data_IF_416319132570
#
_entry.id   IF_416319132570
#
_cell.length_a   1.000
_cell.length_b   1.000
_cell.length_c   1.000
_cell.angle_alpha   90.00
_cell.angle_beta   90.00
_cell.angle_gamma   90.00
#
_symmetry.space_group_name_H-M   'P 1'
#
loop_
_entity.id
_entity.type
_entity.pdbx_description
1 polymer ?
#
# COMPACT_ATOMS: atom_id res chain seq x y z
N UNK A 1 28.43 -33.02 11.15
CA UNK A 1 27.19 -32.95 10.40
C UNK A 1 26.30 -31.89 10.69
N UNK A 2 26.35 -30.94 9.87
CA UNK A 2 25.67 -29.43 9.85
C UNK A 2 23.75 -29.63 8.84
N UNK A 3 23.24 -29.97 10.21
CA UNK A 3 21.44 -30.18 9.81
C UNK A 3 21.52 -28.24 9.11
N UNK A 4 21.48 -28.40 7.90
CA UNK A 4 20.78 -26.72 7.51
C UNK A 4 18.90 -27.04 7.52
N UNK A 5 18.48 -26.48 8.23
CA UNK A 5 17.35 -26.33 8.83
C UNK A 5 16.60 -25.97 7.48
N UNK A 6 15.70 -26.56 6.60
CA UNK A 6 15.47 -25.70 5.50
C UNK A 6 14.33 -24.71 5.61
N UNK A 7 15.08 -23.47 5.00
CA UNK A 7 14.04 -21.97 5.06
C UNK A 7 12.43 -22.51 4.59
N UNK A 8 11.93 -22.56 6.03
CA UNK A 8 10.86 -22.27 5.35
C UNK A 8 10.22 -20.99 4.32
N UNK A 9 10.31 -21.04 3.23
CA UNK A 9 9.35 -19.63 2.59
C UNK A 9 8.28 -19.48 2.72
N UNK A 10 8.35 -18.05 3.60
CA UNK A 10 7.07 -17.45 3.94
C UNK A 10 6.36 -17.36 2.45
N UNK A 11 5.53 -17.74 1.55
CA UNK A 11 4.71 -17.22 0.50
C UNK A 11 4.21 -15.63 0.12
N UNK A 12 4.07 -15.13 1.58
CA UNK A 12 4.20 -13.41 1.66
C UNK A 12 5.66 -12.84 1.34
N UNK A 13 6.54 -13.51 1.98
CA UNK A 13 7.76 -12.89 1.84
C UNK A 13 8.33 -13.39 0.28
N UNK A 14 7.66 -14.13 -0.85
CA UNK A 14 7.99 -14.36 -2.11
C UNK A 14 7.26 -13.42 -3.00
N UNK A 15 6.14 -12.99 -2.36
CA UNK A 15 5.40 -11.73 -2.96
C UNK A 15 6.03 -10.41 -2.65
N UNK A 16 6.33 -10.16 -1.71
CA UNK A 16 7.12 -8.69 -1.33
C UNK A 16 8.15 -8.91 -2.00
N UNK A 17 9.29 -10.04 -2.65
CA UNK A 17 10.33 -9.54 -3.24
C UNK A 17 10.20 -9.66 -4.77
N UNK A 18 8.87 -10.42 -5.36
CA UNK A 18 8.53 -10.07 -6.95
C UNK A 18 7.85 -9.45 -7.06
N UNK A 19 7.28 -8.18 -5.85
CA UNK A 19 6.34 -6.97 -6.03
C UNK A 19 7.35 -5.95 -6.23
N UNK A 20 8.37 -6.52 -5.41
CA UNK A 20 9.33 -4.91 -5.40
C UNK A 20 10.40 -4.89 -6.58
N UNK A 21 10.28 -6.32 -7.09
CA UNK A 21 11.03 -6.40 -8.51
C UNK A 21 10.54 -5.89 -9.49
N UNK A 22 8.83 -6.07 -9.82
CA UNK A 22 8.22 -5.85 -10.70
C UNK A 22 8.27 -4.11 -10.85
N UNK A 23 8.03 -3.52 -9.70
CA UNK A 23 8.03 -1.88 -9.36
C UNK A 23 9.83 -1.47 -10.22
N UNK A 24 10.79 -2.23 -9.60
CA UNK A 24 12.17 -1.48 -9.95
C UNK A 24 12.07 -2.31 -11.61
N UNK A 25 11.40 -2.97 -12.18
CA UNK A 25 11.82 -3.48 -13.17
C UNK A 25 11.31 -2.07 -14.56
N UNK A 26 10.29 -1.02 -13.69
CA UNK A 26 10.03 0.15 -14.61
C UNK A 26 10.78 0.90 -14.72
N UNK A 27 12.17 1.11 -14.39
CA UNK A 27 13.23 2.26 -14.49
C UNK A 27 13.61 3.26 -14.18
N UNK A 28 12.98 4.06 -14.53
CA UNK A 28 12.60 5.68 -14.09
C UNK A 28 10.78 6.16 -13.78
N UNK A 29 10.99 6.63 -12.23
CA UNK A 29 9.74 7.23 -12.20
C UNK A 29 9.58 6.74 -11.06
N UNK A 30 8.12 7.13 -10.31
CA UNK A 30 7.55 6.47 -9.19
C UNK A 30 6.46 5.59 -9.45
N UNK A 31 6.68 4.13 -9.13
CA UNK A 31 5.50 2.91 -9.42
C UNK A 31 5.26 2.52 -8.00
N UNK A 32 3.75 2.44 -8.47
CA UNK A 32 3.38 1.34 -7.06
C UNK A 32 2.29 0.92 -7.79
N UNK A 33 2.45 -0.80 -6.86
CA UNK A 33 1.67 -1.96 -7.30
C UNK A 33 0.97 -2.06 -5.57
N UNK A 34 -0.42 -2.58 -5.71
CA UNK A 34 -2.03 -3.33 -5.12
C UNK A 34 -1.44 -4.74 -5.01
N UNK A 35 -1.28 -5.86 -3.78
CA UNK A 35 -1.75 -6.67 -3.97
C UNK A 35 -2.91 -7.32 -2.76
N UNK A 36 -3.78 -7.74 -3.16
CA UNK A 36 -4.65 -7.73 -2.01
C UNK A 36 -4.87 -9.27 -2.02
N UNK A 37 -5.08 -9.92 -0.65
CA UNK A 37 -4.76 -11.13 -0.35
C UNK A 37 -6.11 -11.54 0.46
N UNK A 38 -7.05 -12.37 -0.12
CA UNK A 38 -7.88 -12.64 1.56
C UNK A 38 -7.40 -14.29 1.59
N UNK A 39 -7.43 -14.26 3.24
CA UNK A 39 -7.06 -15.67 3.77
C UNK A 39 -6.12 -16.01 3.68
N UNK A 40 -4.99 -15.18 3.05
CA UNK A 40 -3.60 -15.36 2.65
C UNK A 40 -3.33 -16.21 1.87
N UNK A 41 -4.27 -16.11 0.69
CA UNK A 41 -4.14 -16.83 -0.84
C UNK A 41 -3.14 -15.15 -1.40
N UNK A 42 -2.37 -16.23 -2.11
CA UNK A 42 -1.23 -15.16 -2.83
C UNK A 42 -1.70 -16.02 -4.67
N UNK A 43 -2.36 -16.48 -4.66
CA UNK A 43 -2.32 -17.27 -5.96
C UNK A 43 -2.28 -15.89 -7.40
N UNK A 44 -3.53 -14.78 -6.99
CA UNK A 44 -4.00 -14.04 -7.72
C UNK A 44 -4.04 -14.10 -9.00
N UNK A 45 -5.32 -14.84 -8.68
CA UNK A 45 -6.45 -15.69 -9.72
C UNK A 45 -7.66 -14.80 -9.61
N UNK A 46 -7.92 -13.26 -9.18
CA UNK A 46 -9.11 -12.25 -9.28
C UNK A 46 -10.29 -13.14 -8.69
N UNK A 47 -10.30 -14.12 -7.94
CA UNK A 47 -11.53 -14.61 -7.35
C UNK A 47 -11.41 -14.76 -5.45
N UNK A 48 -10.09 -15.03 -5.23
CA UNK A 48 -9.53 -15.10 -4.08
C UNK A 48 -8.32 -13.67 -3.90
N UNK A 49 -8.04 -13.58 -4.61
CA UNK A 49 -6.88 -12.91 -4.70
C UNK A 49 -6.58 -11.61 -5.69
N UNK A 50 -5.92 -10.70 -6.15
CA UNK A 50 -5.80 -9.68 -6.98
C UNK A 50 -4.58 -8.92 -6.47
N UNK A 51 -4.36 -8.86 -7.82
CA UNK A 51 -2.66 -8.05 -8.07
C UNK A 51 -3.28 -6.75 -9.00
N UNK A 52 -2.99 -5.24 -8.97
CA UNK A 52 -3.34 -4.11 -9.74
C UNK A 52 -2.59 -4.57 -10.60
N UNK A 53 -2.47 -3.58 -12.19
CA UNK A 53 -1.29 -3.32 -12.93
C UNK A 53 -0.13 -2.33 -12.02
N UNK A 54 0.92 -2.41 -12.30
CA UNK A 54 2.09 -1.28 -11.76
C UNK A 54 1.77 -0.10 -12.53
N UNK A 55 1.05 1.14 -11.54
CA UNK A 55 1.17 2.05 -11.72
C UNK A 55 2.11 3.29 -11.90
N UNK A 56 2.11 4.66 -12.47
CA UNK A 56 2.96 5.26 -12.80
C UNK A 56 2.50 6.53 -12.30
N UNK A 57 3.80 7.65 -11.86
CA UNK A 57 3.19 9.11 -11.46
C UNK A 57 2.36 9.79 -12.60
N UNK A 58 1.43 10.39 -12.16
CA UNK A 58 0.49 11.06 -13.25
C UNK A 58 -0.76 9.82 -13.63
N UNK A 59 -0.56 9.06 -13.38
CA UNK A 59 -1.48 7.75 -13.30
C UNK A 59 -2.96 7.90 -12.32
N UNK A 60 -2.71 8.58 -11.23
CA UNK A 60 -3.85 9.48 -10.64
C UNK A 60 -4.55 10.38 -11.10
N UNK A 61 -5.49 10.95 -10.72
CA UNK A 61 -6.44 11.94 -10.70
C UNK A 61 -7.42 12.23 -9.69
N UNK A 62 -8.88 12.82 -9.70
CA UNK A 62 -9.58 13.22 -8.91
C UNK A 62 -10.24 11.54 -7.84
N UNK A 63 -9.55 10.59 -8.17
CA UNK A 63 -10.47 9.75 -7.25
C UNK A 63 -10.08 9.86 -5.40
N UNK A 64 -10.99 8.95 -4.97
CA UNK A 64 -11.20 8.70 -3.49
C UNK A 64 -10.02 8.82 -2.91
N UNK A 65 -8.76 8.73 -3.21
CA UNK A 65 -7.60 9.00 -2.37
C UNK A 65 -6.87 10.22 -2.79
N UNK A 66 -7.16 10.43 -3.65
CA UNK A 66 -6.44 11.99 -4.08
C UNK A 66 -7.08 12.85 -3.13
N UNK A 67 -5.97 13.89 -2.15
CA UNK A 67 -6.16 14.56 -0.63
C UNK A 67 -6.71 15.78 -1.34
N UNK A 68 -7.08 16.33 -2.54
CA UNK A 68 -7.87 17.52 -2.86
C UNK A 68 -9.23 17.25 -2.90
N UNK A 69 -9.41 18.40 -1.97
CA UNK A 69 -10.94 18.75 -1.26
C UNK A 69 -11.74 18.83 -2.64
N UNK A 70 -12.73 18.11 -2.75
CA UNK A 70 -14.25 18.11 -3.44
C UNK A 70 -14.32 17.28 -4.91
N UNK A 71 -14.17 15.95 -5.31
CA UNK A 71 -15.23 15.59 -5.40
C UNK A 71 -15.86 14.16 -5.02
N UNK A 72 -16.74 13.56 -5.76
CA UNK A 72 -17.75 13.07 -4.97
C UNK A 72 -17.08 11.60 -4.59
N UNK A 73 -16.77 11.20 -3.25
CA UNK A 73 -16.42 10.20 -2.42
C UNK A 73 -14.98 10.22 -1.97
N UNK A 74 -14.21 11.64 -2.53
CA UNK A 74 -12.64 11.97 -1.68
C UNK A 74 -13.16 12.20 -0.89
N UNK A 75 -10.84 12.05 0.17
CA UNK A 75 -11.51 12.49 1.62
C UNK A 75 -11.13 13.75 2.16
N UNK A 76 -11.43 14.27 2.42
CA UNK A 76 -11.07 15.65 2.89
C UNK A 76 -9.77 15.96 3.24
N UNK A 77 -8.87 16.79 2.53
CA UNK A 77 -7.57 16.95 3.11
C UNK A 77 -7.34 16.92 3.86
N UNK A 78 -6.02 16.58 5.37
CA UNK A 78 -6.27 16.84 6.25
C UNK A 78 -5.69 17.89 6.88
N UNK A 79 -5.63 18.55 8.17
CA UNK A 79 -5.52 19.59 8.63
C UNK A 79 -3.84 19.79 8.55
N UNK A 80 -2.74 18.77 8.78
CA UNK A 80 -1.56 18.85 8.63
C UNK A 80 -0.52 18.76 6.98
N UNK A 81 -1.33 18.55 6.09
CA UNK A 81 -0.90 18.28 4.63
C UNK A 81 -1.52 19.55 4.11
N UNK A 82 -0.09 20.40 3.08
CA UNK A 82 -0.69 21.51 2.86
C UNK A 82 -1.49 21.30 1.38
N UNK A 83 -2.19 22.54 0.92
CA UNK A 83 -2.62 22.42 -0.28
C UNK A 83 -1.38 21.97 -1.19
N UNK A 84 -0.53 23.00 -1.88
CA UNK A 84 0.37 21.85 -2.62
C UNK A 84 0.53 20.81 -2.91
N UNK A 85 0.99 20.23 -1.44
CA UNK A 85 1.34 18.65 -1.14
C UNK A 85 -0.22 17.94 -1.52
N UNK A 86 -1.12 18.07 -1.15
CA UNK A 86 -2.50 17.48 -1.76
C UNK A 86 -2.97 17.95 -2.98
N UNK A 87 -2.19 19.09 -3.89
CA UNK A 87 -2.42 19.10 -4.97
C UNK A 87 -1.37 17.80 -5.97
N UNK A 88 -0.34 18.03 -5.60
CA UNK A 88 0.86 17.11 -5.85
C UNK A 88 0.43 15.36 -5.91
N UNK A 89 -0.69 15.23 -4.53
CA UNK A 89 -0.87 13.83 -4.16
C UNK A 89 -1.88 13.36 -4.96
N UNK A 90 -2.30 13.97 -6.11
CA UNK A 90 -3.43 13.39 -6.95
C UNK A 90 -2.99 13.10 -8.35
N UNK A 91 -1.75 13.26 -8.06
CA UNK A 91 -0.99 12.63 -9.37
C UNK A 91 0.64 11.60 -8.79
N UNK A 92 -0.23 11.00 -7.64
CA UNK A 92 0.51 9.88 -7.18
C UNK A 92 0.16 8.74 -7.79
N UNK A 93 0.78 7.66 -8.09
CA UNK A 93 0.85 6.39 -9.08
C UNK A 93 -0.02 6.09 -7.61
N UNK A 94 0.48 5.93 -6.18
CA UNK A 94 -0.47 5.04 -5.05
C UNK A 94 -1.85 5.41 -4.93
N UNK A 95 -2.49 6.78 -5.62
CA UNK A 95 -3.61 7.04 -5.41
C UNK A 95 -4.88 6.08 -6.47
N UNK A 96 -3.90 5.54 -7.94
CA UNK A 96 -4.36 4.86 -8.92
C UNK A 96 -4.11 3.40 -8.24
N UNK A 97 -3.28 3.02 -8.11
CA UNK A 97 -3.51 1.89 -7.73
C UNK A 97 -4.38 1.51 -6.62
N UNK A 98 -4.18 2.32 -5.31
CA UNK A 98 -5.17 2.29 -4.31
C UNK A 98 -6.57 2.17 -4.68
N UNK A 99 -6.97 3.00 -5.54
CA UNK A 99 -8.43 2.86 -6.40
C UNK A 99 -9.14 1.59 -6.95
N UNK A 100 -8.20 1.41 -7.94
CA UNK A 100 -7.98 -0.09 -8.59
C UNK A 100 -8.05 -1.21 -7.37
N UNK A 101 -7.61 -1.17 -6.44
CA UNK A 101 -7.91 -2.08 -5.09
C UNK A 101 -8.96 -1.78 -4.64
N UNK A 102 -9.44 -1.10 -4.40
CA UNK A 102 -10.47 -1.00 -3.77
C UNK A 102 -11.65 -1.43 -4.47
N UNK A 103 -11.78 -1.08 -5.87
CA UNK A 103 -13.20 -1.25 -6.68
C UNK A 103 -12.78 -2.71 -7.00
N UNK A 104 -11.99 -3.47 -7.19
CA UNK A 104 -11.69 -4.68 -6.83
C UNK A 104 -12.82 -5.16 -5.53
N UNK A 105 -11.79 -4.60 -3.93
CA UNK A 105 -12.41 -5.41 -3.19
C UNK A 105 -13.94 -5.10 -3.08
N UNK A 106 -14.56 -3.82 -3.08
CA UNK A 106 -15.93 -3.57 -3.26
C UNK A 106 -16.80 -4.37 -4.39
N UNK A 107 -16.00 -4.89 -5.51
CA UNK A 107 -17.09 -5.72 -6.18
C UNK A 107 -16.83 -7.09 -5.44
N UNK A 108 -16.09 -7.52 -4.70
CA UNK A 108 -16.36 -9.25 -4.21
C UNK A 108 -17.57 -8.84 -3.47
N UNK A 109 -18.46 -7.28 -2.55
CA UNK A 109 -19.19 -7.15 -1.43
C UNK A 109 -19.30 -8.36 -0.48
N UNK A 110 -20.34 -9.28 -0.67
CA UNK A 110 -20.43 -9.70 0.93
C UNK A 110 -20.08 -11.02 0.69
N UNK A 111 -19.52 -11.18 -0.58
CA UNK A 111 -19.21 -12.59 -1.38
C UNK A 111 -17.78 -13.25 -0.22
N UNK A 112 -16.78 -12.72 0.38
CA UNK A 112 -15.99 -12.76 1.38
C UNK A 112 -16.74 -13.44 2.36
N UNK A 113 -15.83 -14.50 2.52
CA UNK A 113 -16.90 -15.39 3.68
C UNK A 113 -16.46 -14.62 5.07
N UNK A 114 -17.43 -15.28 6.21
CA UNK A 114 -18.09 -14.39 7.25
C UNK A 114 -16.56 -14.44 8.25
N UNK A 115 -15.64 -14.86 8.35
CA UNK A 115 -14.63 -14.94 8.93
C UNK A 115 -13.24 -15.06 8.38
N UNK A 116 -13.02 -13.55 6.92
CA UNK A 116 -12.24 -13.64 6.08
C UNK A 116 -11.39 -12.87 7.00
N UNK A 117 -9.69 -12.82 6.38
CA UNK A 117 -9.07 -11.62 6.37
C UNK A 117 -8.21 -10.87 5.50
N UNK A 118 -8.71 -10.09 4.79
CA UNK A 118 -8.69 -9.05 3.92
C UNK A 118 -6.69 -8.39 4.29
N UNK A 119 -6.10 -8.78 4.17
CA UNK A 119 -4.23 -8.50 3.90
C UNK A 119 -3.95 -7.78 2.44
N UNK A 120 -3.75 -6.49 2.31
CA UNK A 120 -3.52 -5.29 1.74
C UNK A 120 -1.58 -5.20 1.59
N UNK A 121 -0.87 -5.36 0.51
CA UNK A 121 0.21 -5.06 0.34
C UNK A 121 0.34 -4.04 -0.61
N UNK A 122 0.69 -2.64 -0.17
CA UNK A 122 1.49 -1.30 -1.13
C UNK A 122 2.59 -1.39 -1.29
N UNK A 123 2.90 -1.61 -2.46
CA UNK A 123 4.41 -1.96 -3.13
C UNK A 123 4.46 -0.30 -3.70
N UNK A 124 5.33 0.11 -3.28
CA UNK A 124 6.15 1.45 -3.65
C UNK A 124 7.21 1.64 -3.68
N UNK A 125 8.11 2.06 -4.87
CA UNK A 125 9.80 2.60 -5.21
C UNK A 125 9.89 3.92 -4.48
N UNK A 126 9.17 4.95 -3.81
CA UNK A 126 9.29 5.78 -3.02
C UNK A 126 8.04 6.26 -2.42
N UNK A 127 8.35 6.59 -1.00
CA UNK A 127 7.40 6.43 0.36
C UNK A 127 8.09 6.42 1.83
N UNK A 128 7.07 6.55 2.66
CA UNK A 128 5.78 7.16 2.71
C UNK A 128 5.75 8.77 3.22
N UNK A 129 5.25 9.93 2.54
CA UNK A 129 5.78 10.71 2.91
C UNK A 129 4.02 10.61 3.71
N UNK A 130 3.48 11.77 4.35
CA UNK A 130 2.68 12.48 5.46
C UNK A 130 1.38 11.86 4.66
N UNK A 131 1.40 12.56 3.26
CA UNK A 131 0.40 12.19 2.54
C UNK A 131 -0.25 10.87 2.13
N UNK A 132 1.06 9.97 1.87
CA UNK A 132 0.89 8.52 1.89
C UNK A 132 0.31 8.11 3.01
N UNK A 133 0.60 8.10 4.29
CA UNK A 133 0.62 7.77 5.49
C UNK A 133 -1.22 8.06 5.12
N UNK A 134 -1.46 9.28 5.56
CA UNK A 134 -2.30 9.49 5.66
C UNK A 134 -3.98 9.17 4.40
N UNK A 135 -3.16 8.56 3.49
CA UNK A 135 -4.24 7.73 1.86
C UNK A 135 -4.28 6.15 2.94
N UNK A 136 -3.06 5.56 3.28
CA UNK A 136 -3.32 4.34 3.71
C UNK A 136 -4.28 4.48 5.12
N UNK A 137 -4.40 4.74 6.16
CA UNK A 137 -5.00 5.11 7.07
C UNK A 137 -6.55 5.52 6.05
N UNK A 138 -7.33 6.20 4.88
CA UNK A 138 -8.38 6.45 4.84
C UNK A 138 -8.75 4.74 3.81
N UNK A 139 -7.72 4.40 3.17
CA UNK A 139 -8.24 3.40 2.64
C UNK A 139 -8.44 2.13 3.49
N UNK A 140 -7.83 1.63 4.40
CA UNK A 140 -8.21 0.64 5.47
C UNK A 140 -9.28 1.03 6.07
N UNK A 141 -9.92 2.34 6.44
CA UNK A 141 -11.35 2.57 7.23
C UNK A 141 -11.81 2.91 5.66
N UNK A 142 -11.79 2.93 4.98
CA UNK A 142 -13.15 2.56 3.53
C UNK A 142 -13.63 0.77 3.90
N UNK A 143 -12.49 0.11 3.26
CA UNK A 143 -12.62 -1.31 3.49
C UNK A 143 -13.12 -1.90 4.79
N UNK A 144 -12.65 -1.22 6.54
CA UNK A 144 -13.32 -1.56 6.83
C UNK A 144 -14.89 -1.47 7.41
N UNK A 145 -15.41 -0.16 6.17
CA UNK A 145 -16.73 0.06 6.05
C UNK A 145 -16.99 -0.71 5.52
N UNK A 146 -16.95 -1.37 4.71
CA UNK A 146 -17.84 -1.97 3.21
C UNK A 146 -17.79 -3.38 4.43
N UNK A 147 -17.01 -3.67 5.17
CA UNK A 147 -17.71 -5.00 6.23
C UNK A 147 -17.74 -5.04 7.41
N UNK A 148 -17.21 -4.23 7.71
CA UNK A 148 -17.48 -3.58 9.09
C UNK A 148 -16.76 -4.72 10.00
N UNK A 149 -17.21 -4.89 11.30
CA UNK A 149 -16.46 -5.92 12.33
C UNK A 149 -16.04 -7.51 11.72
N UNK A 150 -16.66 -7.78 10.62
CA UNK A 150 -16.85 -9.17 10.16
C UNK A 150 -15.33 -9.70 9.81
N UNK A 151 -14.16 -8.88 8.90
CA UNK A 151 -13.05 -9.10 8.42
C UNK A 151 -11.69 -8.41 9.55
N UNK A 152 -10.81 -9.12 9.91
CA UNK A 152 -9.82 -8.65 9.55
C UNK A 152 -9.38 -7.82 8.37
N UNK A 153 -8.66 -6.08 8.90
CA UNK A 153 -8.15 -5.79 7.62
C UNK A 153 -6.72 -5.43 7.70
N UNK A 154 -5.66 -5.71 7.25
CA UNK A 154 -3.93 -5.29 7.26
C UNK A 154 -3.98 -5.13 5.84
N UNK A 155 -3.50 -3.36 6.35
CA UNK A 155 -2.58 -2.72 4.76
C UNK A 155 -1.35 -2.14 5.73
N UNK A 156 -0.21 -3.59 4.63
CA UNK A 156 1.15 -2.94 5.10
C UNK A 156 1.59 -2.45 3.59
N UNK A 157 1.94 -1.34 3.76
CA UNK A 157 2.92 -0.58 2.82
C UNK A 157 4.82 -1.17 3.03
N UNK A 158 5.10 -0.93 1.78
CA UNK A 158 6.33 -1.77 1.59
C UNK A 158 7.07 -1.05 0.53
N UNK A 159 8.31 -0.19 0.84
CA UNK A 159 9.20 0.45 0.29
C UNK A 159 10.69 0.06 0.13
N UNK A 160 11.17 -0.03 -0.99
CA UNK A 160 12.42 -0.48 -1.56
C UNK A 160 13.17 0.31 -1.76
N UNK A 161 14.09 1.63 -0.84
CA UNK A 161 14.96 2.48 -0.66
C UNK A 161 15.69 2.50 0.49
N UNK A 162 17.02 2.22 -0.05
CA UNK A 162 18.27 2.65 1.06
C UNK A 162 18.26 4.21 1.96
N UNK A 163 17.56 5.23 0.55
CA UNK A 163 17.24 6.64 0.28
C UNK A 163 15.72 6.91 1.62
N UNK A 164 15.41 5.93 2.57
CA UNK A 164 14.05 5.83 2.89
C UNK A 164 14.74 7.20 4.54
N UNK A 165 16.23 7.36 4.48
CA UNK A 165 16.64 7.88 5.75
C UNK A 165 16.82 9.78 5.16
N UNK A 166 16.94 9.72 3.60
CA UNK A 166 17.35 11.07 3.55
C UNK A 166 16.02 12.03 3.02
N UNK A 167 15.50 13.17 4.07
CA UNK A 167 14.94 14.17 3.39
C UNK A 167 15.73 15.06 2.66
N UNK A 168 14.39 14.52 1.06
CA UNK A 168 14.96 15.45 -0.22
C UNK A 168 14.75 16.46 0.23
N UNK A 169 15.62 17.73 0.77
CA UNK A 169 15.43 18.98 -0.26
C UNK A 169 15.53 19.11 -1.46
N UNK A 170 14.29 19.08 -2.17
CA UNK A 170 14.58 19.08 -3.58
C UNK A 170 13.34 20.78 -3.33
N UNK A 171 14.91 22.04 -3.64
CA UNK A 171 14.78 23.18 -3.65
C UNK A 171 13.59 23.93 -3.78
N UNK A 172 12.59 24.02 -2.61
CA UNK A 172 11.59 24.87 -2.84
C UNK A 172 10.49 23.94 -2.39
N UNK A 173 10.42 22.76 -1.91
CA UNK A 173 9.94 21.79 -1.15
C UNK A 173 10.18 21.13 0.51
N UNK A 174 9.19 21.39 1.22
CA UNK A 174 9.53 21.03 2.44
C UNK A 174 8.88 19.72 2.06
N UNK A 175 9.90 18.77 1.80
CA UNK A 175 8.97 17.05 1.79
C UNK A 175 8.83 16.28 3.14
N UNK A 176 8.01 16.47 3.64
CA UNK A 176 7.56 15.07 4.93
C UNK A 176 8.07 13.69 5.01
N UNK A 177 8.72 13.45 3.30
CA UNK A 177 9.27 11.89 3.20
C UNK A 177 10.02 11.81 4.57
N UNK A 178 9.75 10.40 5.07
CA UNK A 178 10.21 10.27 6.51
C UNK A 178 9.55 9.21 6.69
N UNK A 179 10.54 7.88 7.29
CA UNK A 179 9.61 6.77 7.77
C UNK A 179 9.09 6.76 9.18
N UNK A 180 8.95 8.20 9.95
CA UNK A 180 8.63 7.79 11.30
C UNK A 180 7.30 6.82 11.44
N UNK A 181 7.81 5.63 11.80
CA UNK A 181 6.31 4.95 12.23
C UNK A 181 6.44 3.67 11.23
N UNK A 182 7.44 3.46 10.35
CA UNK A 182 8.05 2.27 9.60
C UNK A 182 8.68 1.46 10.24
N UNK A 183 8.97 0.39 9.83
CA UNK A 183 9.76 -0.52 10.71
C UNK A 183 11.00 -1.03 9.94
N UNK A 184 12.67 -1.59 9.63
CA UNK A 184 12.67 -1.79 9.25
C UNK A 184 12.95 -3.25 9.04
N UNK A 185 12.51 -4.04 7.54
CA UNK A 185 12.50 -5.41 7.62
C UNK A 185 13.61 -6.15 6.17
N UNK A 186 14.16 -7.09 6.58
CA UNK A 186 14.51 -8.06 5.62
C UNK A 186 14.22 -9.54 5.10
N UNK A 187 13.48 -9.77 4.00
CA UNK A 187 13.09 -11.09 3.50
C UNK A 187 14.14 -12.10 3.94
N UNK A 188 13.67 -13.27 3.88
CA UNK A 188 14.96 -14.62 4.09
C UNK A 188 15.42 -14.46 3.03
N UNK A 189 15.54 -14.11 1.63
CA UNK A 189 16.19 -13.88 0.42
C UNK A 189 17.06 -12.83 1.14
N UNK A 190 17.04 -12.16 1.99
CA UNK A 190 18.04 -10.82 2.54
C UNK A 190 17.98 -9.73 1.59
N UNK A 191 16.86 -9.70 0.91
CA UNK A 191 16.02 -8.10 0.53
C UNK A 191 15.69 -7.30 1.68
N UNK A 192 16.17 -6.13 1.90
CA UNK A 192 16.10 -5.02 2.41
C UNK A 192 14.62 -4.59 2.33
N UNK A 193 14.19 -3.34 3.39
CA UNK A 193 12.90 -2.95 2.89
C UNK A 193 12.29 -1.92 4.29
N UNK A 194 11.82 -0.90 4.35
CA UNK A 194 10.40 -0.95 4.98
C UNK A 194 9.53 -0.77 5.33
N UNK A 195 8.28 -1.06 6.35
CA UNK A 195 7.36 -1.33 6.31
C UNK A 195 6.23 -0.17 7.27
N UNK A 196 5.73 -0.04 6.34
CA UNK A 196 4.05 0.87 7.59
C UNK A 196 3.50 -0.53 7.22
N UNK A 197 2.67 -0.39 8.69
CA UNK A 197 1.22 -1.28 9.01
C UNK A 197 0.24 -0.34 9.36
N UNK A 198 -0.95 -0.65 8.54
CA UNK A 198 -2.25 -0.16 9.49
C UNK A 198 -2.99 -1.59 9.76
N UNK A 199 -3.64 -1.33 11.00
CA UNK A 199 -4.60 -2.78 11.15
C UNK A 199 -5.67 -2.50 12.11
N UNK A 200 -6.77 -2.98 11.50
CA UNK A 200 -8.19 -3.45 11.85
C UNK A 200 -8.26 -4.84 12.50
N UNK A 201 -8.37 -5.18 13.80
CA UNK A 201 -8.80 -6.07 14.45
C UNK A 201 -10.60 -6.46 14.87
N UNK A 202 -11.59 -7.29 14.23
CA UNK A 202 -12.94 -6.97 15.09
C UNK A 202 -12.34 -7.49 16.55
N UNK A 203 -13.32 -6.63 17.60
CA UNK A 203 -13.04 -7.30 18.78
C UNK A 203 -14.22 -8.11 18.93
N UNK A 204 -13.23 -9.33 19.62
CA UNK A 204 -14.05 -10.75 19.84
C UNK A 204 -14.81 -10.64 21.04
#
# INVERSE_FOLDING_TARGET
MSTSTPHSHDPLDQVVVQALTDVHAQHQGLFTQVLVMVDSDVSFDDANSYRTAVKAAGSGGEERYSLTSASKGAHPRPSGISADEARLSSRDSEVAALQDAYDWIEGQGTQLPDVGRIHVLVVSNIGPCDACKKRLEYFCNDVVQLFGQRVAVTVDSVYDTAAAGTTMNRSGFDSTYGYSGATACTTASGKKFWRLRQEFRPKS
#
